data_IF_837095183273
#
_entry.id   IF_837095183273
#
_cell.length_a   1.000
_cell.length_b   1.000
_cell.length_c   1.000
_cell.angle_alpha   90.00
_cell.angle_beta   90.00
_cell.angle_gamma   90.00
#
_symmetry.space_group_name_H-M   'P 1'
#
loop_
_entity.id
_entity.type
_entity.pdbx_description
1 polymer ?
#
# COMPACT_ATOMS: atom_id res chain seq x y z
N UNK A 1 19.65 14.10 -17.68
CA UNK A 1 18.93 14.04 -16.50
C UNK A 1 18.98 12.46 -16.54
N UNK A 2 19.52 11.48 -15.44
CA UNK A 2 19.04 10.43 -15.21
C UNK A 2 17.03 10.17 -14.75
N UNK A 3 16.68 9.44 -15.39
CA UNK A 3 15.46 8.95 -14.83
C UNK A 3 15.27 8.11 -14.09
N UNK A 4 14.73 8.38 -12.63
CA UNK A 4 14.75 7.55 -11.05
C UNK A 4 13.92 6.35 -11.95
N UNK A 5 14.29 5.40 -11.99
CA UNK A 5 13.50 3.89 -12.18
C UNK A 5 13.54 3.60 -11.02
N UNK A 6 11.64 3.49 -10.51
CA UNK A 6 11.59 2.55 -9.55
C UNK A 6 11.55 1.35 -9.24
N UNK A 7 12.27 0.59 -8.73
CA UNK A 7 12.07 -1.20 -8.50
C UNK A 7 10.91 -1.46 -7.75
N UNK A 8 9.94 -2.07 -8.21
CA UNK A 8 8.71 -2.33 -7.61
C UNK A 8 8.53 -4.19 -7.77
N UNK A 9 8.07 -5.09 -7.20
CA UNK A 9 7.57 -6.55 -7.38
C UNK A 9 6.11 -6.66 -7.55
N UNK A 10 5.54 -7.32 -8.16
CA UNK A 10 4.05 -7.68 -8.20
C UNK A 10 3.64 -8.78 -7.06
N UNK A 11 2.43 -8.16 -7.24
CA UNK A 11 1.79 -8.74 -5.77
C UNK A 11 0.25 -9.27 -6.17
N UNK A 12 0.00 -10.39 -5.43
CA UNK A 12 -1.33 -11.00 -5.70
C UNK A 12 -2.18 -10.36 -4.45
N UNK A 13 -3.08 -9.64 -4.94
CA UNK A 13 -4.35 -9.41 -3.83
C UNK A 13 -5.72 -10.91 -3.24
N UNK A 14 -5.42 -11.20 -1.89
CA UNK A 14 -6.03 -11.95 -1.78
C UNK A 14 -7.35 -11.35 -1.00
N UNK A 15 -8.55 -11.50 -1.71
CA UNK A 15 -10.30 -10.57 -1.50
C UNK A 15 -11.04 -11.31 -0.89
N UNK A 16 -10.70 -12.27 -0.15
CA UNK A 16 -11.79 -13.08 0.46
C UNK A 16 -11.25 -14.05 1.63
N UNK A 17 -10.04 -14.34 1.63
CA UNK A 17 -9.99 -15.01 3.04
C UNK A 17 -9.20 -14.45 4.03
N UNK A 18 -9.20 -14.43 5.41
CA UNK A 18 -8.92 -13.99 6.39
C UNK A 18 -8.76 -12.65 6.06
N UNK A 19 -9.83 -11.71 6.13
CA UNK A 19 -9.57 -9.95 5.76
C UNK A 19 -9.78 -10.01 7.08
N UNK A 20 -9.29 -9.04 7.80
CA UNK A 20 -8.82 -8.29 9.14
C UNK A 20 -10.11 -8.04 8.88
N UNK A 21 -10.07 -6.22 8.25
CA UNK A 21 -11.25 -5.73 7.95
C UNK A 21 -11.40 -5.24 6.14
N UNK A 22 -12.43 -4.50 6.26
CA UNK A 22 -12.39 -3.69 4.60
C UNK A 22 -11.28 -2.78 5.23
N UNK A 23 -10.95 -2.44 6.04
CA UNK A 23 -9.66 -1.17 5.94
C UNK A 23 -8.34 -2.22 5.08
N UNK A 24 -8.24 -3.25 5.39
CA UNK A 24 -6.90 -3.47 5.19
C UNK A 24 -7.01 -4.60 3.70
N UNK A 25 -5.89 -4.15 2.88
CA UNK A 25 -5.51 -5.54 1.89
C UNK A 25 -5.01 -6.13 2.24
N UNK A 26 -4.93 -8.04 2.10
CA UNK A 26 -4.43 -8.87 2.46
C UNK A 26 -3.26 -9.00 0.96
N UNK A 27 -2.69 -8.91 0.75
CA UNK A 27 -1.35 -9.49 -0.40
C UNK A 27 -0.69 -10.79 0.01
N UNK A 28 -0.69 -11.49 -1.14
CA UNK A 28 0.97 -12.53 -1.16
C UNK A 28 2.11 -11.86 -1.89
N UNK A 29 3.03 -11.40 -1.56
CA UNK A 29 4.07 -10.51 -2.26
C UNK A 29 5.17 -11.21 -1.12
N UNK A 30 6.40 -10.82 -1.77
CA UNK A 30 8.25 -10.98 -1.00
C UNK A 30 8.46 -10.13 -0.04
N UNK A 31 7.48 -8.77 0.63
CA UNK A 31 7.56 -8.47 1.51
C UNK A 31 8.53 -8.90 2.95
N UNK A 32 8.97 -8.20 3.40
CA UNK A 32 10.27 -8.67 4.59
C UNK A 32 9.76 -7.28 5.70
N UNK A 33 10.22 -8.17 7.03
CA UNK A 33 10.34 -7.08 8.43
C UNK A 33 11.31 -5.98 7.54
N UNK A 34 10.67 -4.80 7.78
CA UNK A 34 11.21 -3.67 7.15
C UNK A 34 10.74 -2.85 6.07
N UNK A 35 9.71 -3.46 5.48
CA UNK A 35 8.86 -2.73 4.18
C UNK A 35 7.94 -2.24 4.73
N UNK A 36 7.67 -2.06 6.22
CA UNK A 36 6.76 -1.52 6.58
C UNK A 36 6.47 0.48 6.14
N UNK A 37 5.65 1.11 5.99
CA UNK A 37 5.23 2.44 4.93
C UNK A 37 5.52 2.63 3.85
N UNK A 38 6.05 0.94 3.17
CA UNK A 38 5.71 1.07 1.18
C UNK A 38 4.48 1.22 0.74
N UNK A 39 4.80 1.94 -0.20
CA UNK A 39 3.58 2.07 -1.15
C UNK A 39 2.68 0.75 -1.91
N UNK A 40 1.40 0.34 -1.89
CA UNK A 40 1.09 -0.66 -2.85
C UNK A 40 0.32 0.31 -4.08
N UNK A 41 0.62 0.03 -5.22
CA UNK A 41 0.58 0.65 -6.56
C UNK A 41 -0.54 -0.20 -7.12
N UNK A 42 -1.94 0.71 -7.88
CA UNK A 42 -2.44 0.35 -8.65
C UNK A 42 -1.27 -0.27 -9.87
N UNK A 43 -1.71 -1.40 -10.38
CA UNK A 43 -1.06 -1.75 -11.95
C UNK A 43 -1.12 -0.92 -12.74
N UNK A 44 0.11 -0.15 -13.13
CA UNK A 44 0.40 0.27 -14.70
C UNK A 44 0.65 1.86 -14.41
N UNK A 45 0.27 2.57 -13.08
CA UNK A 45 -0.04 3.83 -12.52
C UNK A 45 0.90 4.00 -11.38
N UNK A 46 0.93 5.70 -11.00
CA UNK A 46 0.69 6.01 -9.86
C UNK A 46 0.15 6.43 -8.82
N UNK A 47 -0.67 5.53 -8.97
CA UNK A 47 -1.99 5.69 -7.72
C UNK A 47 -1.41 4.74 -6.83
N UNK A 48 -1.58 4.80 -5.56
CA UNK A 48 -1.46 3.80 -4.44
C UNK A 48 -2.60 4.08 -3.45
N UNK A 49 -2.77 2.99 -3.81
CA UNK A 49 -4.01 2.17 -2.95
C UNK A 49 -3.95 1.83 -1.47
N UNK A 50 -2.86 1.01 -1.32
CA UNK A 50 -2.54 1.09 0.47
C UNK A 50 -1.10 1.48 0.81
N UNK A 51 -1.01 0.99 2.25
CA UNK A 51 0.55 1.28 2.35
C UNK A 51 0.62 -0.10 3.52
N UNK A 52 2.16 -1.09 3.18
CA UNK A 52 2.11 -1.96 3.54
C UNK A 52 2.13 -1.57 4.81
N UNK A 53 1.84 -2.40 6.10
CA UNK A 53 1.60 -2.40 7.86
C UNK A 53 2.43 -3.24 8.01
N UNK A 54 2.00 -4.07 8.16
CA UNK A 54 2.59 -5.24 8.84
C UNK A 54 2.72 -6.53 8.12
N UNK A 55 3.57 -7.77 8.52
CA UNK A 55 3.59 -9.30 7.82
C UNK A 55 3.39 -10.19 8.79
N UNK A 56 3.03 -10.91 8.46
CA UNK A 56 2.67 -12.38 9.52
C UNK A 56 3.67 -13.40 9.93
N UNK A 57 5.04 -13.33 9.09
CA UNK A 57 5.82 -13.91 9.55
C UNK A 57 7.26 -13.87 9.07
N UNK A 58 8.25 -14.26 9.45
CA UNK A 58 9.46 -13.96 9.19
C UNK A 58 9.87 -14.45 7.12
N UNK A 59 9.06 -15.22 6.74
CA UNK A 59 9.78 -15.40 5.29
C UNK A 59 9.09 -14.41 4.56
N UNK A 60 9.83 -13.27 3.50
CA UNK A 60 10.12 -12.79 3.12
C UNK A 60 9.09 -12.99 1.85
N UNK A 61 7.73 -13.89 1.79
CA UNK A 61 6.96 -14.59 0.94
C UNK A 61 5.83 -14.94 2.02
N UNK A 62 5.43 -14.06 2.52
CA UNK A 62 4.50 -14.26 3.46
C UNK A 62 3.22 -13.56 3.11
N UNK A 63 2.18 -13.55 3.38
CA UNK A 63 0.73 -12.69 3.68
C UNK A 63 1.37 -11.24 4.61
N UNK A 64 0.93 -10.32 3.51
CA UNK A 64 1.08 -8.97 3.89
C UNK A 64 -0.37 -8.42 4.04
N UNK A 65 -0.40 -7.17 5.36
CA UNK A 65 -1.65 -6.65 5.51
C UNK A 65 -1.35 -5.45 5.28
N UNK A 66 -1.49 -4.47 4.44
CA UNK A 66 -1.76 -3.29 4.12
C UNK A 66 -3.02 -2.43 4.25
N UNK A 67 -2.93 -1.20 4.70
CA UNK A 67 -3.65 -0.48 5.43
C UNK A 67 -3.67 0.47 3.71
N UNK A 68 -5.37 1.19 4.02
CA UNK A 68 -6.02 1.27 2.15
C UNK A 68 -5.49 2.76 2.59
N UNK A 69 -5.51 3.33 1.68
CA UNK A 69 -5.56 4.77 1.48
C UNK A 69 -5.96 5.81 0.94
N UNK A 70 -6.84 4.63 -0.35
CA UNK A 70 -7.82 5.48 -1.02
C UNK A 70 -9.48 5.39 -0.64
N UNK A 71 -9.43 5.10 0.56
CA UNK A 71 -10.93 5.38 1.21
C UNK A 71 -10.89 6.76 1.65
N UNK A 72 -12.08 7.18 1.46
CA UNK A 72 -12.71 8.66 1.49
C UNK A 72 -12.48 9.32 2.98
N UNK A 73 -12.30 8.53 4.05
CA UNK A 73 -11.97 8.77 5.47
C UNK A 73 -10.59 9.25 5.38
N UNK A 74 -10.03 8.24 4.79
CA UNK A 74 -8.47 8.31 5.24
C UNK A 74 -7.80 9.74 4.35
N UNK A 75 -8.64 9.27 2.81
CA UNK A 75 -8.00 10.89 1.73
C UNK A 75 -8.92 12.16 2.49
N UNK A 76 -9.36 12.00 2.99
CA UNK A 76 -9.79 13.74 3.78
C UNK A 76 -8.86 13.83 4.97
N UNK A 77 -8.59 12.63 5.78
CA UNK A 77 -7.76 13.77 6.92
C UNK A 77 -6.01 13.26 5.93
N UNK A 78 -5.91 12.82 4.94
CA UNK A 78 -4.56 13.48 4.88
C UNK A 78 -4.44 14.59 3.85
N UNK A 79 -5.27 15.17 3.60
CA UNK A 79 -5.89 16.05 2.57
C UNK A 79 -5.79 17.30 3.79
N UNK A 80 -6.08 16.70 4.38
CA UNK A 80 -6.63 18.28 5.69
C UNK A 80 -5.61 18.02 6.92
N UNK A 81 -4.01 17.53 6.61
CA UNK A 81 -2.95 17.47 6.96
C UNK A 81 -1.39 17.65 6.19
N UNK A 82 -2.20 18.41 4.57
CA UNK A 82 -1.37 18.63 3.71
C UNK A 82 -1.34 19.64 3.84
N UNK A 83 -0.08 20.26 4.76
CA UNK A 83 0.53 21.54 4.86
C UNK A 83 1.49 21.96 3.33
N UNK A 84 0.53 22.45 2.43
CA UNK A 84 1.42 22.98 1.16
C UNK A 84 0.67 22.23 -0.21
N UNK A 85 -0.17 21.99 -0.74
CA UNK A 85 -0.72 21.93 -1.72
C UNK A 85 -1.69 21.17 -1.84
N UNK A 86 -2.79 22.17 -2.12
CA UNK A 86 -4.32 21.65 -3.02
C UNK A 86 -4.50 20.42 -4.10
N UNK A 87 -4.45 19.34 -3.67
CA UNK A 87 -5.08 18.13 -4.25
C UNK A 87 -6.42 18.41 -4.83
N UNK A 88 -5.99 19.15 -6.22
CA UNK A 88 -6.67 19.48 -6.84
C UNK A 88 -6.61 18.36 -8.36
N UNK A 89 -7.49 17.98 -8.74
CA UNK A 89 -7.88 16.81 -9.12
C UNK A 89 -9.04 17.15 -10.28
#
# INVERSE_FOLDING_TARGET
>A
MSQLTRTYAQTTLIASNDKLSPAFLKLHNGACFGDSGGPDLQPGTNVVLAVNSFVNNNVCGGDTYSYRVDTQPVLDWISANLHGGSLAH
#
